data_IF_763753061141
#
_entry.id   IF_763753061141
#
_cell.length_a   1.000
_cell.length_b   1.000
_cell.length_c   1.000
_cell.angle_alpha   90.00
_cell.angle_beta   90.00
_cell.angle_gamma   90.00
#
_symmetry.space_group_name_H-M   'P 1'
#
loop_
_entity.id
_entity.type
_entity.pdbx_description
1 polymer ?
#
# COMPACT_ATOMS: atom_id res chain seq x y z
N UNK A 1 -11.42 -60.15 23.70
CA UNK A 1 -11.12 -60.96 22.42
C UNK A 1 -12.60 -61.88 22.64
N UNK A 2 -12.96 -61.93 21.32
CA UNK A 2 -14.96 -62.52 21.35
C UNK A 2 -16.27 -61.86 21.85
N UNK A 3 -16.38 -61.50 20.29
CA UNK A 3 -17.44 -61.54 20.07
C UNK A 3 -17.98 -60.88 18.31
N UNK A 4 -16.98 -60.31 17.88
CA UNK A 4 -17.10 -60.41 16.17
C UNK A 4 -16.76 -60.85 15.04
N UNK A 5 -16.69 -61.62 15.12
CA UNK A 5 -16.45 -62.89 14.02
C UNK A 5 -17.69 -63.88 13.67
N UNK A 6 -18.81 -63.34 13.65
CA UNK A 6 -20.11 -63.81 13.19
C UNK A 6 -20.83 -62.95 11.99
N UNK A 7 -20.06 -61.82 11.87
CA UNK A 7 -21.09 -60.78 11.15
C UNK A 7 -21.16 -61.14 9.69
N UNK A 8 -22.10 -61.46 9.04
CA UNK A 8 -22.39 -61.46 7.39
C UNK A 8 -21.39 -60.49 6.95
N UNK A 9 -21.16 -60.48 5.45
CA UNK A 9 -20.32 -59.35 4.96
C UNK A 9 -21.73 -58.65 4.74
N UNK A 10 -22.48 -58.77 4.53
CA UNK A 10 -23.74 -57.14 4.82
C UNK A 10 -23.75 -56.42 5.74
N UNK A 11 -23.72 -57.53 6.78
CA UNK A 11 -23.73 -56.61 7.94
C UNK A 11 -22.41 -55.51 7.88
N UNK A 12 -21.21 -55.76 7.47
CA UNK A 12 -20.43 -54.87 7.46
C UNK A 12 -20.20 -54.03 6.99
N UNK A 13 -20.91 -54.17 5.16
CA UNK A 13 -21.42 -53.45 4.31
C UNK A 13 -22.15 -52.52 4.80
N UNK A 14 -23.50 -52.70 5.63
CA UNK A 14 -24.21 -52.04 5.74
C UNK A 14 -24.06 -50.50 7.33
N UNK A 15 -22.63 -51.72 8.01
CA UNK A 15 -22.14 -50.74 9.21
C UNK A 15 -21.24 -48.97 8.39
N UNK A 16 -20.13 -49.52 7.18
CA UNK A 16 -19.61 -49.16 6.55
C UNK A 16 -20.39 -47.74 5.83
N UNK A 17 -21.36 -48.24 5.44
CA UNK A 17 -22.53 -47.29 4.81
C UNK A 17 -23.00 -46.69 5.25
N UNK A 18 -23.34 -46.64 6.35
CA UNK A 18 -24.04 -45.59 7.83
C UNK A 18 -23.15 -44.93 8.24
N UNK A 19 -21.76 -45.31 8.68
CA UNK A 19 -20.30 -45.02 9.11
C UNK A 19 -20.13 -43.23 8.09
N UNK A 20 -19.84 -43.76 6.43
CA UNK A 20 -19.78 -43.14 5.72
C UNK A 20 -20.72 -42.33 5.36
N UNK A 21 -22.25 -42.47 5.32
CA UNK A 21 -22.84 -41.59 5.47
C UNK A 21 -23.46 -40.49 6.66
N UNK A 22 -22.60 -41.01 7.53
CA UNK A 22 -22.34 -39.75 9.01
C UNK A 22 -21.46 -39.02 9.10
N UNK A 23 -20.33 -38.92 8.12
CA UNK A 23 -18.89 -38.42 8.31
C UNK A 23 -19.11 -37.49 7.11
N UNK A 24 -19.85 -37.93 5.65
CA UNK A 24 -20.56 -37.01 4.55
C UNK A 24 -21.64 -36.05 5.29
N UNK A 25 -22.47 -36.11 5.91
CA UNK A 25 -23.32 -35.68 6.96
C UNK A 25 -22.69 -34.40 7.19
N UNK A 26 -21.83 -35.24 8.33
CA UNK A 26 -21.37 -33.87 9.68
C UNK A 26 -20.17 -32.66 8.21
N UNK A 27 -19.42 -33.55 7.30
CA UNK A 27 -18.68 -32.41 6.45
C UNK A 27 -19.86 -31.13 5.83
N UNK A 28 -21.28 -31.86 5.24
CA UNK A 28 -22.06 -31.40 4.65
C UNK A 28 -22.64 -30.27 5.63
N UNK A 29 -22.64 -30.45 6.88
CA UNK A 29 -23.37 -29.13 8.03
C UNK A 29 -21.91 -28.53 8.32
N UNK A 30 -21.03 -28.93 8.84
CA UNK A 30 -19.63 -28.13 8.76
C UNK A 30 -19.44 -27.35 7.62
N UNK A 31 -19.57 -27.41 7.09
CA UNK A 31 -19.64 -26.55 5.01
C UNK A 31 -20.72 -25.52 5.22
N UNK A 32 -21.84 -25.88 5.07
CA UNK A 32 -23.40 -25.02 5.24
C UNK A 32 -22.99 -23.87 6.40
N UNK A 33 -22.35 -24.38 7.85
CA UNK A 33 -22.28 -23.48 9.11
C UNK A 33 -20.99 -22.28 9.01
N UNK A 34 -19.96 -23.06 7.93
CA UNK A 34 -19.26 -22.23 7.74
C UNK A 34 -19.68 -20.99 6.30
N UNK A 35 -19.99 -21.19 5.04
CA UNK A 35 -20.44 -20.60 4.56
C UNK A 35 -21.50 -19.88 5.11
N UNK A 36 -22.34 -19.65 6.15
CA UNK A 36 -23.08 -19.17 6.57
C UNK A 36 -22.73 -17.75 7.56
N UNK A 37 -21.31 -18.17 8.52
CA UNK A 37 -20.69 -17.16 8.97
C UNK A 37 -19.99 -16.24 8.55
N UNK A 38 -18.97 -17.12 7.17
CA UNK A 38 -18.30 -16.28 6.07
C UNK A 38 -19.41 -14.97 5.57
N UNK A 39 -20.97 -15.66 4.60
CA UNK A 39 -21.74 -14.91 4.14
C UNK A 39 -22.18 -13.71 5.57
N UNK A 40 -22.36 -13.99 6.67
CA UNK A 40 -22.67 -13.08 8.34
C UNK A 40 -21.40 -12.33 8.06
N UNK A 41 -20.20 -12.65 8.21
CA UNK A 41 -19.13 -11.89 8.31
C UNK A 41 -18.72 -10.80 7.14
N UNK A 42 -18.76 -10.67 5.85
CA UNK A 42 -19.05 -10.71 4.96
C UNK A 42 -19.79 -9.59 4.24
N UNK A 43 -21.39 -9.47 4.75
CA UNK A 43 -22.29 -8.33 4.70
C UNK A 43 -22.53 -7.46 6.34
N UNK A 44 -22.02 -7.99 7.58
CA UNK A 44 -21.49 -7.51 8.86
C UNK A 44 -20.32 -6.23 7.88
N UNK A 45 -19.13 -6.75 7.45
CA UNK A 45 -18.39 -5.79 6.94
C UNK A 45 -19.09 -5.01 6.04
N UNK A 46 -19.57 -5.20 4.92
CA UNK A 46 -20.04 -4.66 3.87
C UNK A 46 -21.01 -3.49 4.52
N UNK A 47 -22.10 -3.61 5.92
CA UNK A 47 -22.82 -2.57 5.96
C UNK A 47 -21.82 -1.81 7.36
N UNK A 48 -20.77 -2.39 7.61
CA UNK A 48 -19.86 -1.47 8.47
C UNK A 48 -19.22 -0.36 7.52
N UNK A 49 -19.06 -0.54 6.38
CA UNK A 49 -18.34 -0.09 5.49
C UNK A 49 -19.24 1.00 5.00
N UNK A 50 -20.69 0.64 4.51
CA UNK A 50 -21.57 1.58 4.54
C UNK A 50 -21.75 2.72 5.44
N UNK A 51 -22.06 2.16 6.45
CA UNK A 51 -22.35 3.12 7.70
C UNK A 51 -21.03 3.80 7.80
N UNK A 52 -20.06 3.72 7.77
CA UNK A 52 -18.89 4.56 7.56
C UNK A 52 -18.56 5.67 6.19
N UNK A 53 -19.22 4.85 5.29
CA UNK A 53 -19.54 5.97 4.29
C UNK A 53 -20.47 7.46 4.52
N UNK A 54 -21.22 6.91 4.72
CA UNK A 54 -22.62 7.60 5.63
C UNK A 54 -22.70 8.50 6.36
N UNK A 55 -21.27 8.22 7.11
CA UNK A 55 -21.15 9.00 8.44
C UNK A 55 -20.09 10.03 7.66
N UNK A 56 -19.39 9.82 6.91
CA UNK A 56 -18.52 10.35 6.64
C UNK A 56 -19.24 11.50 5.30
N UNK A 57 -20.18 11.03 4.73
CA UNK A 57 -20.64 12.18 3.79
C UNK A 57 -21.07 13.38 4.88
N UNK A 58 -22.21 12.82 6.15
CA UNK A 58 -22.91 13.72 6.87
C UNK A 58 -21.95 14.69 7.13
N UNK A 59 -20.94 14.21 7.71
CA UNK A 59 -19.54 15.40 8.73
C UNK A 59 -19.22 16.29 7.42
N UNK A 60 -18.86 15.40 6.15
CA UNK A 60 -18.00 16.48 5.43
C UNK A 60 -19.30 17.43 4.75
N UNK A 61 -20.86 17.37 4.63
CA UNK A 61 -21.77 18.35 4.21
C UNK A 61 -22.10 18.95 5.16
N UNK A 62 -21.75 18.91 6.20
CA UNK A 62 -22.01 19.98 7.20
C UNK A 62 -20.65 21.40 6.76
N UNK A 63 -19.44 20.82 6.60
CA UNK A 63 -18.10 21.95 6.12
C UNK A 63 -18.45 22.13 5.05
N UNK A 64 -19.06 21.73 4.06
CA UNK A 64 -19.35 22.12 2.66
C UNK A 64 -20.31 22.97 2.91
N UNK A 65 -21.41 22.93 3.90
CA UNK A 65 -22.48 24.05 3.85
C UNK A 65 -21.90 25.52 4.24
N UNK A 66 -21.29 25.25 4.86
CA UNK A 66 -20.34 26.49 5.90
C UNK A 66 -19.12 27.16 4.71
N UNK A 67 -18.42 26.29 4.11
CA UNK A 67 -17.12 26.80 3.53
C UNK A 67 -17.50 27.01 2.06
N UNK A 68 -18.72 26.00 1.43
CA UNK A 68 -19.02 26.22 -0.12
C UNK A 68 -17.73 26.10 -0.97
N UNK A 69 -17.70 26.87 -1.76
CA UNK A 69 -16.37 26.78 -3.15
C UNK A 69 -14.85 26.89 -1.77
N UNK A 70 -15.17 27.78 -1.21
CA UNK A 70 -14.34 27.98 -0.64
C UNK A 70 -13.33 27.30 -0.02
N UNK A 71 -13.77 26.34 0.20
CA UNK A 71 -13.68 25.11 1.09
C UNK A 71 -11.83 24.35 -0.27
N UNK A 72 -12.22 24.43 -1.39
CA UNK A 72 -11.70 23.77 -2.62
C UNK A 72 -10.43 24.99 -2.63
N UNK A 73 -11.11 26.06 -2.67
CA UNK A 73 -10.07 27.49 -3.14
C UNK A 73 -9.28 27.90 -1.85
N UNK A 74 -9.81 27.85 -1.17
CA UNK A 74 -8.75 28.43 0.12
C UNK A 74 -7.61 27.81 0.48
N UNK A 75 -6.20 28.22 0.64
CA UNK A 75 -5.20 27.24 1.19
C UNK A 75 -5.34 27.51 2.60
N UNK A 76 -5.07 26.35 3.17
CA UNK A 76 -4.79 26.53 4.54
C UNK A 76 -4.93 24.98 5.48
N UNK A 77 -3.85 24.49 5.85
CA UNK A 77 -4.18 23.23 6.22
C UNK A 77 -3.74 23.40 8.31
N UNK A 78 -2.32 23.96 8.37
CA UNK A 78 -2.01 23.91 9.87
C UNK A 78 -2.55 24.77 10.37
N UNK A 79 -2.60 26.09 10.16
CA UNK A 79 -2.88 26.89 11.11
C UNK A 79 -4.29 26.48 11.22
N UNK A 80 -5.13 25.99 10.27
CA UNK A 80 -6.66 26.20 10.41
C UNK A 80 -7.36 24.87 10.78
N UNK A 81 -6.41 23.42 11.50
CA UNK A 81 -6.96 22.76 12.20
C UNK A 81 -6.55 23.04 13.54
N UNK A 82 -5.14 23.98 14.12
CA UNK A 82 -4.64 24.13 15.14
C UNK A 82 -5.55 25.06 15.47
N UNK A 83 -6.18 25.88 14.56
CA UNK A 83 -7.26 26.67 15.50
C UNK A 83 -8.50 26.34 15.88
N UNK A 84 -9.28 25.42 15.13
CA UNK A 84 -10.46 24.45 15.05
C UNK A 84 -9.97 23.30 16.21
N UNK A 85 -8.90 22.96 16.33
CA UNK A 85 -8.91 21.67 17.64
C UNK A 85 -8.93 22.53 19.34
N UNK A 86 -8.39 24.09 19.16
CA UNK A 86 -8.28 24.93 19.98
C UNK A 86 -9.72 26.14 20.62
N UNK A 87 -10.33 25.39 19.45
CA UNK A 87 -11.82 26.39 19.64
C UNK A 87 -12.21 25.93 20.70
N UNK A 88 -13.40 26.60 21.21
CA UNK A 88 -14.29 26.48 22.03
C UNK A 88 -15.78 25.55 22.18
N UNK A 89 -15.93 24.77 22.80
CA UNK A 89 -16.82 23.49 21.92
C UNK A 89 -18.41 24.44 21.56
N UNK A 90 -18.83 25.73 22.22
CA UNK A 90 -19.84 26.28 21.82
C UNK A 90 -19.37 27.08 20.75
N UNK A 91 -18.16 27.39 20.37
CA UNK A 91 -18.00 28.54 19.13
C UNK A 91 -17.20 27.08 17.74
N UNK A 92 -17.56 26.34 17.64
CA UNK A 92 -16.48 26.03 16.81
C UNK A 92 -16.14 26.41 15.44
N UNK A 93 -14.87 26.34 14.81
CA UNK A 93 -14.15 26.92 14.02
C UNK A 93 -14.58 25.91 13.08
N UNK A 94 -15.78 26.29 11.62
CA UNK A 94 -15.67 25.30 10.50
C UNK A 94 -14.90 25.61 9.42
N UNK A 95 -14.28 26.64 9.19
CA UNK A 95 -13.15 26.91 8.22
C UNK A 95 -11.89 26.39 7.76
N UNK A 96 -11.96 25.27 6.72
CA UNK A 96 -10.95 24.57 6.39
C UNK A 96 -10.47 25.01 5.04
N UNK A 97 -9.31 24.74 4.60
CA UNK A 97 -9.03 24.88 3.03
C UNK A 97 -8.41 23.58 2.88
N UNK A 98 -8.87 23.06 1.43
CA UNK A 98 -8.36 21.75 0.94
C UNK A 98 -6.98 21.51 0.04
N UNK A 99 -7.10 23.05 -0.64
CA UNK A 99 -6.11 23.51 -1.43
C UNK A 99 -4.52 23.05 -0.81
N UNK A 100 -4.04 23.34 -0.41
CA UNK A 100 -2.98 23.46 0.58
C UNK A 100 -2.53 21.60 0.83
N UNK A 101 -3.41 21.21 1.41
CA UNK A 101 -3.25 19.59 1.43
C UNK A 101 -3.33 18.76 -0.10
N UNK A 102 -4.05 19.04 -0.69
CA UNK A 102 -4.22 18.70 -2.26
C UNK A 102 -3.16 18.86 -2.78
N UNK A 103 -2.50 19.97 -2.92
CA UNK A 103 -1.39 20.49 -3.21
C UNK A 103 -0.18 19.59 -2.80
N UNK A 104 -0.02 19.43 -1.30
CA UNK A 104 1.02 19.08 -0.68
C UNK A 104 1.37 18.16 -1.22
N UNK A 105 -0.18 16.78 -1.06
CA UNK A 105 0.06 15.16 -1.35
C UNK A 105 0.36 15.20 -2.69
N UNK A 106 0.02 15.94 -3.67
CA UNK A 106 0.40 15.88 -5.21
C UNK A 106 1.52 16.05 -5.49
N UNK A 107 1.88 17.53 -4.51
CA UNK A 107 3.30 17.47 -4.68
C UNK A 107 4.83 16.60 -4.47
N UNK A 108 4.18 15.79 -3.01
CA UNK A 108 4.96 15.30 -2.49
C UNK A 108 5.11 13.75 -3.10
N UNK A 109 3.99 13.37 -3.27
CA UNK A 109 3.54 12.08 -4.52
C UNK A 109 4.29 12.02 -5.76
N UNK A 110 4.08 13.12 -6.57
CA UNK A 110 5.10 13.42 -7.58
C UNK A 110 6.54 13.18 -7.47
N UNK A 111 7.03 14.07 -6.71
CA UNK A 111 8.68 14.40 -6.61
C UNK A 111 9.16 12.64 -5.93
N UNK A 112 8.18 11.96 -4.93
CA UNK A 112 8.69 10.91 -4.76
C UNK A 112 8.81 9.67 -5.61
N UNK A 113 7.53 10.04 -7.15
CA UNK A 113 7.86 9.08 -7.99
C UNK A 113 8.70 8.91 -8.98
N UNK A 114 8.85 10.74 -9.11
CA UNK A 114 9.71 10.90 -10.37
C UNK A 114 11.31 10.12 -9.58
N UNK A 115 11.64 9.94 -8.24
CA UNK A 115 12.87 9.36 -7.91
C UNK A 115 12.77 8.30 -8.15
N UNK A 116 12.11 7.31 -7.64
CA UNK A 116 11.85 6.26 -7.20
C UNK A 116 11.26 5.33 -8.56
N UNK A 117 10.05 6.36 -9.37
CA UNK A 117 10.32 5.32 -10.54
C UNK A 117 11.46 4.84 -11.27
N UNK A 118 12.44 5.62 -11.89
CA UNK A 118 13.63 5.28 -12.65
C UNK A 118 14.53 4.55 -12.04
N UNK A 119 14.61 4.77 -10.26
CA UNK A 119 15.52 3.69 -9.64
C UNK A 119 15.05 2.30 -9.22
N UNK A 120 13.90 2.27 -9.60
CA UNK A 120 12.94 0.79 -9.44
C UNK A 120 13.42 0.11 -10.47
N UNK A 121 12.68 0.55 -11.57
CA UNK A 121 12.81 0.16 -13.04
C UNK A 121 14.31 0.07 -13.52
N UNK A 122 15.06 0.51 -13.07
CA UNK A 122 16.62 0.51 -13.58
C UNK A 122 17.52 -1.00 -12.87
N UNK A 123 16.84 -0.81 -11.69
CA UNK A 123 17.13 -1.98 -10.64
C UNK A 123 16.32 -2.86 -11.25
N UNK A 124 15.18 -2.83 -11.46
CA UNK A 124 14.49 -4.46 -11.70
C UNK A 124 15.37 -5.01 -13.19
N UNK A 125 15.30 -4.09 -13.75
CA UNK A 125 16.39 -4.69 -15.02
C UNK A 125 17.19 -4.81 -15.44
N UNK A 126 18.18 -4.72 -14.12
CA UNK A 126 19.39 -5.27 -13.56
C UNK A 126 19.37 -6.37 -13.29
N UNK A 127 18.45 -6.58 -12.57
CA UNK A 127 17.94 -7.90 -11.58
C UNK A 127 17.03 -9.13 -12.32
N UNK A 128 16.72 -8.79 -13.90
CA UNK A 128 16.17 -9.21 -15.22
C UNK A 128 16.80 -10.05 -15.47
N UNK A 129 17.31 -8.59 -16.27
CA UNK A 129 18.31 -9.10 -17.29
C UNK A 129 19.68 -9.15 -17.20
N UNK A 130 20.82 -8.74 -16.37
CA UNK A 130 22.08 -9.25 -16.01
C UNK A 130 22.55 -9.83 -14.71
N UNK A 131 21.73 -9.98 -14.41
CA UNK A 131 22.25 -10.57 -12.70
C UNK A 131 21.88 -11.92 -12.93
N UNK A 132 23.07 -12.90 -12.52
CA UNK A 132 23.10 -14.23 -12.54
C UNK A 132 21.78 -14.74 -11.61
N UNK A 133 21.77 -16.08 -12.11
CA UNK A 133 20.38 -16.62 -11.48
C UNK A 133 20.57 -17.30 -9.92
N UNK A 134 21.17 -17.08 -9.12
CA UNK A 134 21.83 -17.27 -7.88
C UNK A 134 21.08 -16.22 -7.24
N UNK A 135 21.95 -14.76 -7.53
CA UNK A 135 21.61 -13.19 -7.59
C UNK A 135 20.81 -13.03 -6.99
N UNK A 136 20.36 -13.21 -8.53
CA UNK A 136 18.64 -12.56 -9.04
C UNK A 136 17.87 -13.28 -8.25
N UNK A 137 17.76 -14.26 -7.76
CA UNK A 137 16.97 -15.04 -6.49
C UNK A 137 17.30 -14.70 -5.07
N UNK A 138 18.43 -14.10 -4.44
CA UNK A 138 18.64 -13.30 -3.27
C UNK A 138 18.18 -12.06 -3.36
N UNK A 139 18.52 -11.70 -4.43
CA UNK A 139 17.98 -10.22 -4.25
C UNK A 139 16.29 -10.02 -4.74
N UNK A 140 15.59 -10.55 -5.04
CA UNK A 140 14.40 -10.86 -5.14
C UNK A 140 13.21 -10.74 -3.66
N UNK A 141 14.20 -11.92 -3.24
CA UNK A 141 14.10 -12.18 -1.50
C UNK A 141 14.16 -10.55 -0.59
N UNK A 142 15.88 -10.03 -1.04
CA UNK A 142 15.67 -8.64 -0.18
C UNK A 142 14.63 -7.72 -0.21
N UNK A 143 14.55 -7.50 -1.83
CA UNK A 143 13.55 -6.54 -2.37
C UNK A 143 11.99 -6.77 -1.96
N UNK A 144 11.52 -8.16 -1.64
CA UNK A 144 10.62 -8.51 -1.31
C UNK A 144 9.89 -8.01 0.63
N UNK A 145 11.40 -8.72 1.08
CA UNK A 145 11.37 -8.06 2.31
C UNK A 145 11.22 -7.00 2.90
N UNK A 146 12.35 -6.11 2.21
CA UNK A 146 12.24 -4.56 2.04
C UNK A 146 10.51 -4.03 1.66
N UNK A 147 10.39 -4.86 0.79
CA UNK A 147 8.81 -4.21 0.57
C UNK A 147 7.84 -4.29 1.60
N UNK A 148 8.27 -5.62 2.42
CA UNK A 148 7.39 -5.81 3.91
C UNK A 148 7.23 -5.11 4.75
N UNK A 149 8.53 -4.28 4.89
CA UNK A 149 8.60 -3.31 5.90
C UNK A 149 7.24 -2.78 6.38
N UNK A 150 6.95 -2.32 7.50
CA UNK A 150 5.97 -1.91 7.87
C UNK A 150 6.31 -0.57 7.61
N UNK A 151 5.12 0.49 7.36
CA UNK A 151 5.11 1.98 6.81
C UNK A 151 5.37 2.92 8.06
N UNK A 152 5.68 2.11 8.69
CA UNK A 152 5.35 3.15 9.96
C UNK A 152 7.29 3.25 10.56
N UNK A 153 7.74 2.40 10.19
CA UNK A 153 9.05 2.07 10.36
C UNK A 153 9.99 3.52 10.28
N UNK A 154 9.83 3.23 8.47
CA UNK A 154 10.22 4.20 7.34
C UNK A 154 9.83 5.45 8.01
N UNK A 155 8.43 6.01 8.64
CA UNK A 155 8.20 7.60 9.03
C UNK A 155 9.23 7.56 10.18
N UNK A 156 9.10 6.65 10.72
CA UNK A 156 9.78 6.98 12.12
C UNK A 156 11.62 6.97 12.02
N UNK A 157 12.49 6.19 10.96
CA UNK A 157 13.69 6.40 10.68
C UNK A 157 13.60 7.76 9.55
N UNK A 158 13.02 8.23 9.02
CA UNK A 158 12.23 9.45 8.44
C UNK A 158 12.99 10.40 9.27
N UNK A 159 12.17 10.61 10.37
CA UNK A 159 12.06 11.89 11.38
C UNK A 159 13.15 11.63 11.88
N UNK A 160 14.00 10.50 12.45
CA UNK A 160 15.37 10.54 12.90
C UNK A 160 16.48 10.90 12.86
N UNK A 161 16.46 9.86 10.99
CA UNK A 161 17.66 10.35 10.39
C UNK A 161 17.65 11.07 9.15
N UNK A 162 16.74 10.96 8.58
CA UNK A 162 16.35 11.51 7.21
C UNK A 162 16.31 12.94 7.32
N UNK A 163 15.19 13.37 8.21
CA UNK A 163 15.41 15.14 8.93
C UNK A 163 16.39 15.24 9.37
N UNK A 164 17.26 15.26 10.21
CA UNK A 164 18.34 15.60 10.93
C UNK A 164 19.31 15.68 9.87
N UNK A 165 19.59 14.77 8.66
CA UNK A 165 20.48 14.32 7.13
C UNK A 165 20.41 15.80 7.22
N UNK A 166 19.44 16.05 6.38
CA UNK A 166 18.91 17.11 5.26
C UNK A 166 19.17 18.65 6.05
N UNK A 167 18.82 18.60 7.40
CA UNK A 167 19.66 19.84 8.03
C UNK A 167 21.07 20.01 8.10
N UNK A 168 21.10 19.21 8.49
CA UNK A 168 22.99 19.28 8.63
C UNK A 168 23.89 19.70 7.21
N UNK A 169 23.24 18.69 6.34
CA UNK A 169 24.16 18.62 4.83
C UNK A 169 23.52 19.77 4.14
N UNK A 170 22.24 19.40 3.81
CA UNK A 170 21.71 20.83 2.93
C UNK A 170 20.99 22.05 3.10
N UNK A 171 21.52 22.30 4.16
CA UNK A 171 20.36 23.45 4.72
C UNK A 171 21.83 23.98 5.84
N UNK A 172 22.87 24.86 4.83
CA UNK A 172 23.74 26.07 5.22
C UNK A 172 23.06 26.71 5.80
N UNK A 173 23.34 27.64 7.07
CA UNK A 173 22.44 28.78 7.85
C UNK A 173 22.41 30.11 6.83
N UNK A 174 22.75 30.26 5.58
CA UNK A 174 22.84 31.05 4.49
C UNK A 174 22.10 30.87 3.58
N UNK A 175 21.80 29.84 3.09
CA UNK A 175 20.51 29.62 2.43
C UNK A 175 19.02 29.49 3.23
N UNK A 176 18.82 29.12 4.60
CA UNK A 176 17.58 29.28 4.97
C UNK A 176 17.31 30.70 5.14
N UNK A 177 17.94 31.67 5.53
CA UNK A 177 17.80 32.73 6.03
C UNK A 177 17.05 33.58 4.65
N UNK A 178 17.95 33.09 3.21
CA UNK A 178 17.41 33.96 1.87
C UNK A 178 16.30 33.47 1.70
N UNK A 179 15.58 31.89 1.40
CA UNK A 179 14.26 31.67 1.76
C UNK A 179 13.16 31.37 2.84
N UNK A 180 13.29 31.77 3.87
CA UNK A 180 12.45 32.20 4.80
C UNK A 180 11.11 32.15 4.29
N UNK A 181 11.21 33.21 3.59
CA UNK A 181 9.57 33.92 3.12
C UNK A 181 8.78 33.36 2.12
N UNK A 182 9.69 32.47 1.55
CA UNK A 182 9.50 31.62 0.36
C UNK A 182 8.67 29.93 0.62
N UNK A 183 9.45 29.41 1.72
CA UNK A 183 9.64 28.32 1.95
C UNK A 183 10.56 27.90 3.45
N UNK A 184 9.55 27.12 4.19
CA UNK A 184 10.71 27.04 5.31
C UNK A 184 10.98 25.88 5.62
N UNK A 185 12.76 26.40 4.48
CA UNK A 185 13.62 25.03 4.74
C UNK A 185 13.74 24.87 6.55
N UNK A 186 13.01 23.51 7.07
CA UNK A 186 12.86 23.07 8.49
C UNK A 186 13.22 21.56 7.81
N UNK A 187 13.70 21.07 8.93
CA UNK A 187 14.16 19.81 8.43
C UNK A 187 12.84 18.66 8.03
N UNK A 188 12.08 18.95 9.19
CA UNK A 188 10.59 18.48 8.79
C UNK A 188 9.73 19.20 7.03
N UNK A 189 10.64 19.41 6.14
CA UNK A 189 9.99 19.88 4.82
C UNK A 189 9.69 18.65 3.84
N UNK A 190 8.94 19.57 3.05
CA UNK A 190 8.41 18.77 1.83
C UNK A 190 9.78 17.65 1.34
N UNK A 191 10.60 18.04 1.22
CA UNK A 191 11.74 17.34 1.19
C UNK A 191 12.19 16.32 1.34
N UNK A 192 12.06 16.46 2.94
CA UNK A 192 12.15 15.01 3.44
C UNK A 192 11.10 14.21 3.60
N UNK A 193 10.00 14.45 3.25
CA UNK A 193 8.96 13.95 2.76
C UNK A 193 9.54 13.02 1.56
N UNK A 194 9.87 13.83 0.11
CA UNK A 194 9.67 12.76 -0.83
C UNK A 194 10.88 12.10 -0.61
N UNK A 195 11.95 11.97 0.32
CA UNK A 195 13.34 11.47 0.04
C UNK A 195 12.45 10.22 0.88
N UNK A 196 12.00 10.39 2.34
CA UNK A 196 11.57 8.93 2.96
C UNK A 196 10.41 8.18 1.76
N UNK A 197 9.19 9.03 1.16
CA UNK A 197 8.17 8.15 -0.07
C UNK A 197 9.16 7.78 -0.71
N UNK A 198 10.30 8.55 -1.42
CA UNK A 198 10.78 7.66 -2.32
C UNK A 198 11.96 6.04 -1.85
N UNK A 199 12.58 6.00 -1.01
CA UNK A 199 13.19 5.03 -0.57
C UNK A 199 12.23 3.94 0.02
N UNK A 200 10.99 4.38 0.80
CA UNK A 200 9.88 2.92 0.95
C UNK A 200 9.30 2.62 -0.45
N UNK A 201 9.36 3.70 -1.61
CA UNK A 201 8.35 2.96 -2.55
C UNK A 201 9.30 2.30 -3.78
N UNK A 202 10.86 2.16 -4.04
CA UNK A 202 11.89 1.79 -4.59
C UNK A 202 11.35 0.07 -4.50
N UNK A 203 11.39 -0.65 -3.55
CA UNK A 203 11.24 -1.59 -2.97
C UNK A 203 10.10 -2.13 -4.21
N UNK A 204 8.91 -1.77 -3.76
CA UNK A 204 7.72 -1.86 -4.36
C UNK A 204 7.71 -1.77 -5.59
N UNK A 205 7.93 -0.72 -5.83
CA UNK A 205 8.10 -0.83 -7.69
C UNK A 205 9.36 -1.39 -8.25
N UNK A 206 10.13 -1.98 -7.77
CA UNK A 206 11.40 -3.23 -8.13
C UNK A 206 10.63 -4.34 -8.45
N UNK A 207 10.13 -4.27 -7.88
CA UNK A 207 9.43 -6.21 -7.16
C UNK A 207 8.10 -6.40 -8.60
N UNK A 208 7.30 -5.31 -8.16
CA UNK A 208 6.29 -4.99 -9.33
C UNK A 208 7.46 -5.15 -10.74
N UNK A 209 8.01 -4.49 -10.97
CA UNK A 209 8.73 -4.34 -12.24
C UNK A 209 9.28 -5.75 -12.77
N UNK A 210 10.19 -6.04 -11.91
CA UNK A 210 10.55 -7.86 -11.76
C UNK A 210 9.21 -8.54 -12.49
N UNK A 211 8.34 -8.70 -11.58
CA UNK A 211 7.20 -9.92 -11.62
C UNK A 211 6.63 -9.17 -13.17
N UNK A 212 7.06 -8.16 -13.46
CA UNK A 212 6.32 -7.64 -15.09
C UNK A 212 7.06 -8.09 -15.98
N UNK A 213 8.12 -8.06 -16.08
CA UNK A 213 9.16 -7.96 -16.92
C UNK A 213 9.35 -9.40 -17.09
N UNK A 214 9.40 -10.51 -15.96
CA UNK A 214 9.44 -12.05 -15.93
C UNK A 214 7.87 -12.64 -16.92
N UNK A 215 6.96 -11.78 -16.88
CA UNK A 215 5.35 -12.19 -16.96
C UNK A 215 5.73 -12.24 -18.33
N UNK A 216 6.42 -11.30 -19.33
CA UNK A 216 6.60 -11.42 -20.92
C UNK A 216 7.41 -12.79 -21.33
N UNK A 217 6.52 -13.38 -22.32
CA UNK A 217 6.73 -14.76 -22.92
C UNK A 217 8.03 -14.76 -24.06
N UNK A 218 9.14 -15.19 -23.30
CA UNK A 218 10.53 -15.31 -24.36
C UNK A 218 10.21 -15.01 -25.91
N UNK A 219 9.57 -15.88 -26.54
CA UNK A 219 9.24 -15.77 -28.00
C UNK A 219 8.90 -14.12 -28.93
N UNK A 220 8.41 -13.14 -27.87
CA UNK A 220 8.30 -11.81 -27.98
C UNK A 220 9.87 -10.98 -28.31
N UNK A 221 10.83 -11.61 -27.23
CA UNK A 221 12.50 -11.20 -27.41
C UNK A 221 12.74 -11.44 -28.77
N UNK A 222 12.70 -12.94 -28.87
CA UNK A 222 13.20 -13.90 -29.78
C UNK A 222 12.80 -12.78 -31.34
N UNK A 223 11.05 -13.07 -30.96
CA UNK A 223 10.61 -12.36 -32.38
C UNK A 223 11.52 -11.05 -32.75
N UNK A 224 11.45 -9.93 -31.75
CA UNK A 224 12.29 -8.13 -31.80
C UNK A 224 13.80 -8.47 -32.17
N UNK A 225 14.50 -9.76 -31.63
CA UNK A 225 15.99 -9.87 -32.24
C UNK A 225 16.01 -10.77 -33.88
N UNK A 226 15.05 -11.08 -34.08
CA UNK A 226 15.08 -11.19 -35.35
C UNK A 226 14.40 -10.16 -36.30
N UNK A 227 13.46 -9.40 -36.05
CA UNK A 227 13.78 -8.14 -36.62
C UNK A 227 14.59 -7.18 -36.84
N UNK A 228 15.87 -7.39 -35.76
CA UNK A 228 17.22 -6.84 -35.67
C UNK A 228 16.90 -6.11 -34.95
N UNK A 229 16.36 -5.66 -34.11
CA UNK A 229 16.16 -4.63 -33.03
C UNK A 229 17.15 -5.25 -32.22
N UNK A 230 18.08 -4.31 -30.98
CA UNK A 230 19.35 -5.08 -30.72
C UNK A 230 18.52 -5.57 -28.52
N UNK A 231 19.28 -6.38 -28.22
CA UNK A 231 18.64 -6.72 -26.96
C UNK A 231 18.37 -5.81 -25.95
N UNK A 232 19.21 -4.71 -25.84
CA UNK A 232 18.85 -3.13 -24.84
C UNK A 232 17.33 -2.60 -25.65
N UNK A 233 17.45 -2.74 -27.27
CA UNK A 233 16.19 -1.87 -27.39
C UNK A 233 14.85 -2.53 -27.59
N UNK A 234 15.22 -4.24 -27.05
CA UNK A 234 14.27 -4.89 -27.01
C UNK A 234 13.41 -4.63 -25.46
N UNK A 235 14.77 -4.54 -24.23
CA UNK A 235 13.89 -4.27 -23.17
C UNK A 235 13.50 -3.07 -22.91
N UNK A 236 14.32 -1.80 -23.88
CA UNK A 236 13.90 -0.29 -23.06
C UNK A 236 12.63 -0.12 -23.73
#
# INVERSE_FOLDING_TARGET
MQSFETSSPEEKLFAVRIETKNRLNLISVRDSISEKLVFLLTTASAIVIVFIFIFIVKEAAAVLQVNSINFVTTSGFDQQIINAYNAPADKPIWQFGALGLLLGTLTTTLGALLLAVPMGMSTAIVITELAPVRLRYILRIVIRLLASIPSVIYGLIGLMVVVPFIQELLISSELQIRYIDRFQLAGNSMLAGIVVLSIMIVPIITALAVDAINAVPHHYKEAALALGISHWGTIL
#
